data_IF_674447180183
#
_entry.id   IF_674447180183
#
_cell.length_a   1.000
_cell.length_b   1.000
_cell.length_c   1.000
_cell.angle_alpha   90.00
_cell.angle_beta   90.00
_cell.angle_gamma   90.00
#
_symmetry.space_group_name_H-M   'P 1'
#
loop_
_entity.id
_entity.type
_entity.pdbx_description
1 polymer ?
#
# COMPACT_ATOMS: atom_id res chain seq x y z
N UNK A 1 8.22 60.33 7.98
CA UNK A 1 8.89 60.00 6.54
C UNK A 1 8.60 58.69 6.31
N UNK A 2 8.20 58.16 5.27
CA UNK A 2 7.51 56.54 4.72
C UNK A 2 8.78 55.85 5.16
N UNK A 3 10.10 55.79 4.57
CA UNK A 3 10.98 54.50 4.51
C UNK A 3 11.46 54.52 6.15
N UNK A 4 11.16 55.33 7.40
CA UNK A 4 11.49 54.77 8.65
C UNK A 4 10.21 54.01 8.87
N UNK A 5 9.34 54.57 8.63
CA UNK A 5 8.04 53.36 9.15
C UNK A 5 8.22 51.90 8.86
N UNK A 6 8.32 51.78 7.20
CA UNK A 6 8.83 50.27 6.77
C UNK A 6 10.01 49.76 7.30
N UNK A 7 11.54 50.60 7.55
CA UNK A 7 12.37 49.79 8.37
C UNK A 7 11.82 49.54 9.70
N UNK A 8 11.33 50.12 10.56
CA UNK A 8 10.92 49.57 12.07
C UNK A 8 9.66 48.26 11.95
N UNK A 9 9.01 48.02 10.51
CA UNK A 9 8.07 47.47 10.10
C UNK A 9 8.91 45.97 9.69
N UNK A 10 10.11 46.16 9.01
CA UNK A 10 11.22 45.09 8.17
C UNK A 10 11.82 45.05 9.96
N UNK A 11 12.06 45.59 10.82
CA UNK A 11 12.98 45.17 11.95
C UNK A 11 11.93 44.46 12.81
N UNK A 12 11.04 44.95 12.87
CA UNK A 12 9.82 44.00 13.91
C UNK A 12 9.06 42.38 14.00
N UNK A 13 9.12 42.52 11.78
CA UNK A 13 8.59 41.32 11.73
C UNK A 13 9.76 40.51 10.85
N UNK A 14 10.74 41.21 10.44
CA UNK A 14 11.60 40.42 9.39
C UNK A 14 12.22 39.12 10.63
N UNK A 15 12.20 39.07 11.40
CA UNK A 15 12.57 38.14 11.96
C UNK A 15 11.93 37.02 12.34
N UNK A 16 10.34 37.20 12.78
CA UNK A 16 9.60 36.63 12.59
C UNK A 16 9.00 35.35 11.22
N UNK A 17 9.43 36.45 10.18
CA UNK A 17 9.21 35.79 8.52
C UNK A 17 10.59 34.71 8.66
N UNK A 18 11.79 34.65 9.38
CA UNK A 18 12.95 34.09 9.38
C UNK A 18 12.62 32.94 9.77
N UNK A 19 12.04 32.63 10.90
CA UNK A 19 11.00 32.02 11.74
C UNK A 19 10.52 31.22 11.31
N UNK A 20 9.65 31.54 10.75
CA UNK A 20 8.63 30.65 9.81
C UNK A 20 9.06 30.11 8.90
N UNK A 21 10.53 30.73 8.17
CA UNK A 21 11.15 29.94 6.57
C UNK A 21 12.13 29.12 7.65
N UNK A 22 12.49 29.00 7.97
CA UNK A 22 13.69 28.13 9.40
C UNK A 22 12.44 26.66 9.45
N UNK A 23 11.31 27.10 10.47
CA UNK A 23 10.50 25.88 10.64
C UNK A 23 9.73 25.25 9.47
N UNK A 24 9.26 26.03 8.35
CA UNK A 24 8.95 25.10 7.29
C UNK A 24 10.52 24.91 6.51
N UNK A 25 11.34 25.38 6.40
CA UNK A 25 12.34 24.42 6.10
C UNK A 25 12.88 22.99 6.49
N UNK A 26 12.78 23.13 7.88
CA UNK A 26 13.43 22.23 9.16
C UNK A 26 11.96 21.00 8.08
N UNK A 27 10.48 21.66 8.36
CA UNK A 27 9.80 20.56 8.34
C UNK A 27 9.86 19.77 7.02
N UNK A 28 10.46 20.38 5.75
CA UNK A 28 10.94 20.19 4.64
C UNK A 28 11.99 19.22 5.09
N UNK A 29 12.51 19.40 5.72
CA UNK A 29 13.75 18.42 5.61
C UNK A 29 13.39 16.98 6.44
N UNK A 30 12.71 17.24 7.24
CA UNK A 30 12.43 16.05 8.12
C UNK A 30 11.24 15.85 7.16
N UNK A 31 10.88 15.57 5.65
CA UNK A 31 10.04 14.82 4.79
C UNK A 31 8.98 14.81 5.25
N UNK A 32 8.09 16.06 6.35
CA UNK A 32 6.81 16.46 6.05
C UNK A 32 6.10 16.77 5.15
N UNK A 33 6.82 17.64 4.49
CA UNK A 33 5.82 17.68 2.90
C UNK A 33 6.01 16.60 1.63
N UNK A 34 6.93 15.44 2.11
CA UNK A 34 6.64 14.47 1.04
C UNK A 34 5.63 13.44 1.10
N UNK A 35 4.51 14.54 0.35
CA UNK A 35 2.96 14.00 0.15
C UNK A 35 3.61 12.92 -1.06
N UNK A 36 4.46 11.70 -1.43
CA UNK A 36 4.64 10.92 -2.29
C UNK A 36 4.94 9.63 -0.93
N UNK A 37 4.20 9.17 -0.31
CA UNK A 37 4.33 7.74 0.17
C UNK A 37 5.31 7.34 -0.70
N UNK A 38 6.51 5.97 -0.96
CA UNK A 38 6.47 5.73 -1.74
C UNK A 38 5.60 4.83 -2.54
N UNK A 39 5.71 5.05 -4.20
CA UNK A 39 5.25 4.84 -5.25
C UNK A 39 4.00 3.50 -4.54
N UNK A 40 2.58 3.48 -4.12
CA UNK A 40 2.04 2.46 -3.21
C UNK A 40 1.72 1.70 -4.34
N UNK A 41 2.62 -0.09 -4.08
CA UNK A 41 2.51 -0.73 -4.70
C UNK A 41 1.75 -1.61 -5.39
N UNK A 42 0.60 -1.10 -4.84
CA UNK A 42 -0.89 -1.88 -5.14
C UNK A 42 -2.31 -0.60 -5.46
N UNK A 43 -2.57 -0.57 -6.57
CA UNK A 43 -3.26 0.76 -6.99
C UNK A 43 -3.73 0.61 -8.46
N UNK A 44 -5.12 0.36 -8.71
CA UNK A 44 -6.35 0.24 -7.85
C UNK A 44 -5.69 -1.32 -7.15
N UNK A 45 -6.20 -1.00 -5.61
CA UNK A 45 -5.84 -2.21 -5.00
C UNK A 45 -7.30 -3.24 -5.08
N UNK A 46 -7.32 -4.90 -4.09
CA UNK A 46 -8.02 -5.44 -3.60
C UNK A 46 -9.24 -4.89 -2.99
N UNK A 47 -10.51 -5.18 -3.34
CA UNK A 47 -11.72 -4.41 -2.57
C UNK A 47 -12.10 -5.01 -1.80
N UNK A 48 -11.81 -7.13 -1.61
CA UNK A 48 -12.01 -7.35 -0.80
C UNK A 48 -10.92 -7.86 0.31
N UNK A 49 -9.64 -7.93 0.08
CA UNK A 49 -8.63 -8.43 0.32
C UNK A 49 -8.01 -6.81 1.16
N UNK A 50 -7.68 -6.94 1.93
CA UNK A 50 -6.60 -5.94 2.54
C UNK A 50 -5.23 -6.52 2.13
N UNK A 51 -4.53 -5.36 1.31
CA UNK A 51 -3.53 -4.89 1.11
C UNK A 51 -2.56 -4.97 2.64
N UNK A 52 -1.44 -5.37 2.54
CA UNK A 52 -0.74 -5.48 4.31
C UNK A 52 0.26 -5.22 3.63
N UNK A 53 1.41 -5.70 2.53
CA UNK A 53 2.61 -5.02 2.54
C UNK A 53 2.78 -5.97 1.08
N UNK A 54 3.95 -5.37 0.21
CA UNK A 54 4.67 -5.86 -1.02
C UNK A 54 6.29 -6.03 -0.65
N UNK A 55 7.00 -6.95 -0.82
CA UNK A 55 8.36 -6.58 -1.17
C UNK A 55 9.21 -7.13 -2.33
N UNK A 56 9.46 -6.18 -3.05
CA UNK A 56 9.97 -6.14 -4.44
C UNK A 56 11.13 -7.06 -4.35
N UNK A 57 12.43 -7.08 -2.88
CA UNK A 57 13.08 -7.56 -3.12
C UNK A 57 13.11 -9.03 -3.15
N UNK A 58 12.09 -9.91 -2.22
CA UNK A 58 11.52 -10.72 -2.11
C UNK A 58 10.62 -11.79 -3.10
N UNK A 59 9.59 -10.66 -3.65
CA UNK A 59 9.01 -10.93 -4.21
C UNK A 59 7.20 -11.27 -3.91
N UNK A 60 7.22 -11.15 -2.74
CA UNK A 60 6.34 -11.56 -1.48
C UNK A 60 5.16 -10.67 -1.47
N UNK A 61 4.23 -11.04 -1.59
CA UNK A 61 2.71 -9.92 -2.00
C UNK A 61 2.01 -10.85 -0.60
N UNK A 62 2.16 -9.67 0.76
CA UNK A 62 0.99 -10.09 1.69
C UNK A 62 -0.25 -9.07 1.42
N UNK A 63 -1.12 -10.38 1.65
CA UNK A 63 -3.03 -9.68 2.19
C UNK A 63 -3.71 -10.47 3.39
N UNK A 64 -4.57 -10.13 3.38
CA UNK A 64 -5.55 -10.41 4.62
C UNK A 64 -6.64 -10.79 4.10
N UNK A 65 -6.99 -11.99 4.50
CA UNK A 65 -8.78 -11.71 4.34
C UNK A 65 -9.66 -10.92 4.99
N UNK A 66 -10.69 -11.54 4.13
CA UNK A 66 -12.12 -9.82 5.12
C UNK A 66 -12.75 -10.66 5.85
N UNK A 67 -13.61 -10.51 6.27
CA UNK A 67 -14.65 -11.20 7.25
C UNK A 67 -15.46 -11.84 7.50
N UNK A 68 -15.28 -12.89 5.99
CA UNK A 68 -16.09 -14.09 5.80
C UNK A 68 -14.67 -15.23 5.42
N UNK A 69 -15.28 -16.67 5.65
CA UNK A 69 -14.71 -17.47 5.40
C UNK A 69 -14.39 -17.56 3.93
N UNK A 70 -13.57 -17.96 3.19
CA UNK A 70 -13.62 -18.61 1.94
C UNK A 70 -12.38 -19.13 1.38
N UNK A 71 -12.81 -19.72 0.23
CA UNK A 71 -11.73 -21.08 -0.94
C UNK A 71 -11.38 -20.22 -1.95
N UNK A 72 -10.07 -19.91 -2.17
CA UNK A 72 -9.47 -19.62 -3.00
C UNK A 72 -9.56 -20.41 -4.25
N UNK A 73 -10.19 -20.32 -5.61
CA UNK A 73 -9.91 -21.57 -6.48
C UNK A 73 -8.91 -21.07 -7.62
N UNK A 74 -9.09 -20.10 -7.65
CA UNK A 74 -7.41 -19.35 -8.49
C UNK A 74 -7.29 -18.13 -8.49
N UNK A 75 -5.71 -18.23 -8.84
CA UNK A 75 -5.02 -16.83 -8.96
C UNK A 75 -4.35 -16.69 -10.08
N UNK A 76 -4.46 -15.49 -10.61
CA UNK A 76 -3.90 -15.14 -12.28
C UNK A 76 -2.93 -13.78 -11.94
N UNK A 77 -1.87 -13.92 -12.39
CA UNK A 77 -1.45 -14.80 -13.05
C UNK A 77 -0.93 -15.93 -11.96
N UNK A 78 -0.45 -17.21 -12.04
CA UNK A 78 -0.77 -18.13 -11.21
C UNK A 78 0.96 -17.88 -10.22
N UNK A 79 0.42 -17.94 -9.24
CA UNK A 79 1.17 -17.64 -7.52
C UNK A 79 0.79 -18.69 -6.93
N UNK A 80 2.16 -19.03 -6.17
CA UNK A 80 1.87 -19.75 -4.62
C UNK A 80 1.66 -19.30 -3.68
N UNK A 81 0.35 -19.50 -2.77
CA UNK A 81 0.00 -18.76 -2.00
C UNK A 81 0.37 -20.15 -0.38
N UNK A 82 0.39 -19.26 0.60
CA UNK A 82 0.55 -19.85 1.69
C UNK A 82 0.53 -18.94 3.05
N UNK A 83 0.70 -19.30 3.93
CA UNK A 83 0.54 -19.13 5.26
C UNK A 83 1.51 -18.07 6.16
N UNK A 84 2.67 -18.69 5.09
CA UNK A 84 4.02 -17.91 6.11
C UNK A 84 5.04 -17.41 4.55
N UNK A 85 5.62 -16.71 4.83
CA UNK A 85 6.11 -16.58 3.65
C UNK A 85 7.16 -17.26 3.09
N UNK A 86 7.29 -17.69 1.82
CA UNK A 86 7.95 -18.91 0.83
C UNK A 86 7.27 -20.29 1.30
N UNK A 87 6.47 -20.62 2.13
CA UNK A 87 5.22 -21.77 1.96
C UNK A 87 4.06 -21.74 1.36
N UNK A 88 4.40 -22.88 0.74
CA UNK A 88 3.03 -23.51 -0.86
C UNK A 88 2.46 -24.47 -0.31
N UNK A 89 1.51 -23.63 0.75
CA UNK A 89 0.63 -24.46 1.32
C UNK A 89 -0.71 -25.04 0.18
N UNK A 90 -0.71 -25.90 0.26
CA UNK A 90 -2.13 -26.04 -0.47
C UNK A 90 -3.57 -25.65 -0.85
N UNK A 91 -3.04 -24.15 -1.84
CA UNK A 91 -3.57 -23.66 -1.72
C UNK A 91 -5.22 -23.48 -1.39
N UNK A 92 -5.69 -24.10 -1.84
CA UNK A 92 -7.18 -24.13 -1.67
C UNK A 92 -8.10 -24.61 -0.67
N UNK A 93 -7.65 -23.91 0.04
CA UNK A 93 -8.04 -25.03 1.29
C UNK A 93 -8.55 -23.57 2.01
N UNK A 94 -9.71 -23.92 2.60
CA UNK A 94 -10.50 -22.98 3.51
C UNK A 94 -9.91 -21.91 4.09
N UNK A 95 -9.89 -20.69 4.09
CA UNK A 95 -9.08 -19.46 4.57
C UNK A 95 -10.23 -18.50 5.74
N UNK A 96 -10.11 -18.60 7.06
CA UNK A 96 -10.80 -17.86 7.90
C UNK A 96 -10.78 -16.61 7.77
N UNK A 97 -11.46 -15.73 8.33
CA UNK A 97 -11.78 -14.47 8.41
C UNK A 97 -10.63 -14.02 9.13
N UNK A 98 -10.04 -12.47 8.76
CA UNK A 98 -8.75 -12.22 9.04
C UNK A 98 -7.57 -12.20 9.06
N UNK A 99 -6.96 -13.64 8.32
CA UNK A 99 -5.85 -14.35 8.35
C UNK A 99 -5.09 -13.89 7.13
N UNK A 100 -3.90 -14.01 7.62
CA UNK A 100 -2.76 -13.24 6.47
C UNK A 100 -2.48 -14.55 5.54
N UNK A 101 -2.60 -13.90 4.11
CA UNK A 101 -1.89 -14.51 2.71
C UNK A 101 -0.53 -14.51 2.70
N UNK A 102 0.50 -14.81 1.97
CA UNK A 102 1.31 -14.69 1.45
C UNK A 102 1.41 -15.40 0.02
N UNK A 103 1.64 -14.35 -1.25
CA UNK A 103 1.61 -15.13 -2.34
C UNK A 103 2.86 -14.79 -2.74
N UNK A 104 3.25 -15.73 -3.86
CA UNK A 104 4.85 -15.37 -4.80
C UNK A 104 4.58 -14.84 -5.65
N UNK A 105 4.72 -13.62 -5.89
CA UNK A 105 5.23 -12.19 -6.92
C UNK A 105 6.03 -12.73 -7.42
N UNK A 106 7.04 -13.39 -7.52
CA UNK A 106 8.65 -13.15 -7.65
C UNK A 106 8.63 -13.13 -9.29
N UNK A 107 7.74 -13.74 -9.56
CA UNK A 107 7.06 -14.56 -11.42
C UNK A 107 6.84 -12.94 -12.30
N UNK A 108 6.10 -11.98 -11.56
CA UNK A 108 5.65 -10.55 -12.37
C UNK A 108 6.48 -9.88 -12.86
N UNK A 109 6.14 -9.20 -14.22
CA UNK A 109 6.91 -8.64 -14.92
C UNK A 109 7.26 -7.23 -14.03
N UNK A 110 8.14 -6.97 -14.69
CA UNK A 110 8.83 -5.24 -13.78
C UNK A 110 7.47 -4.47 -14.72
N UNK A 111 7.36 -3.63 -13.71
CA UNK A 111 5.79 -2.72 -14.16
C UNK A 111 4.64 -2.94 -13.92
N UNK A 112 3.38 -2.90 -14.20
CA UNK A 112 1.95 -3.15 -13.69
C UNK A 112 1.59 -4.16 -14.04
N UNK A 113 1.34 -4.89 -13.19
CA UNK A 113 0.51 -5.87 -13.34
C UNK A 113 -0.61 -6.59 -12.23
N UNK A 114 -1.53 -7.01 -13.71
CA UNK A 114 -2.90 -7.33 -12.96
C UNK A 114 -3.19 -8.87 -12.68
N UNK A 115 -3.24 -8.54 -10.89
CA UNK A 115 -3.32 -9.65 -10.04
C UNK A 115 -5.13 -10.22 -9.75
N UNK A 116 -5.50 -10.92 -10.58
CA UNK A 116 -7.41 -11.81 -10.32
C UNK A 116 -6.84 -12.75 -9.43
N UNK A 117 -7.82 -12.95 -7.97
CA UNK A 117 -8.15 -13.73 -7.76
C UNK A 117 -9.47 -14.34 -7.73
N UNK A 118 -10.08 -15.25 -7.74
CA UNK A 118 -11.20 -15.55 -7.59
C UNK A 118 -11.53 -16.92 -6.60
N UNK A 119 -12.57 -16.45 -5.84
CA UNK A 119 -12.54 -16.98 -4.32
C UNK A 119 -14.21 -17.26 -4.23
N UNK A 120 -14.55 -18.65 -3.72
CA UNK A 120 -15.75 -19.22 -3.19
C UNK A 120 -15.90 -18.14 -1.72
N UNK A 121 -16.96 -17.86 -1.50
CA UNK A 121 -17.81 -17.58 0.08
C UNK A 121 -18.12 -18.56 0.50
N UNK A 122 -17.82 -19.53 1.30
CA UNK A 122 -18.37 -20.41 2.01
C UNK A 122 -19.41 -20.84 2.75
N UNK A 123 -19.97 -19.37 2.97
CA UNK A 123 -21.26 -19.11 3.48
C UNK A 123 -22.50 -19.06 2.53
N UNK A 124 -22.28 -18.28 1.66
CA UNK A 124 -23.36 -18.20 0.76
C UNK A 124 -23.02 -19.41 -0.53
N UNK A 125 -21.60 -19.95 -0.84
CA UNK A 125 -21.59 -20.59 -2.00
C UNK A 125 -21.46 -20.19 -3.42
N UNK A 126 -21.57 -18.24 -3.10
CA UNK A 126 -21.21 -17.85 -4.12
C UNK A 126 -19.79 -17.63 -4.60
N UNK A 127 -19.51 -17.53 -5.77
CA UNK A 127 -17.92 -17.57 -6.63
C UNK A 127 -17.81 -15.90 -6.83
N UNK A 128 -16.87 -14.94 -6.45
CA UNK A 128 -16.61 -14.17 -6.45
C UNK A 128 -15.03 -13.66 -7.00
N UNK A 129 -14.91 -12.54 -7.90
CA UNK A 129 -13.33 -12.38 -8.60
C UNK A 129 -13.08 -10.73 -7.76
N UNK A 130 -11.96 -10.98 -7.43
CA UNK A 130 -11.14 -8.94 -6.74
C UNK A 130 -9.77 -9.28 -7.70
N UNK A 131 -9.76 -7.75 -8.28
CA UNK A 131 -8.65 -7.78 -8.88
C UNK A 131 -8.23 -6.54 -8.36
N UNK A 132 -6.47 -6.82 -8.63
CA UNK A 132 -5.65 -5.57 -7.98
C UNK A 132 -4.68 -5.31 -8.71
N UNK A 133 -3.87 -4.34 -9.29
CA UNK A 133 -2.96 -3.43 -10.25
C UNK A 133 -1.74 -3.48 -8.60
N UNK A 134 -0.24 -4.41 -8.88
CA UNK A 134 0.74 -4.06 -8.21
C UNK A 134 1.56 -3.78 -9.53
N UNK A 135 2.73 -2.91 -8.79
CA UNK A 135 3.58 -2.25 -9.39
C UNK A 135 4.92 -3.15 -9.01
N UNK A 136 5.50 -3.64 -10.27
CA UNK A 136 6.91 -4.44 -9.26
C UNK A 136 7.84 -3.42 -9.78
#
# INVERSE_FOLDING_TARGET
>A
MKGQAAMEYLMTYGWAILIVIAVIAALYAMGVFRIGGAPVACSPCFSYFAFVDYSSSTGILVIRNGARRINITTVSPTMNIGYSAGANDALYNETIAGRTLYLDASGLQTGSNQITITYTDMDSGLSHTDTATLRK
#
